data_IF_166036416470
#
_entry.id   IF_166036416470
#
_cell.length_a   1.000
_cell.length_b   1.000
_cell.length_c   1.000
_cell.angle_alpha   90.00
_cell.angle_beta   90.00
_cell.angle_gamma   90.00
#
_symmetry.space_group_name_H-M   'P 1'
#
loop_
_entity.id
_entity.type
_entity.pdbx_description
1 polymer ?
#
# COMPACT_ATOMS: atom_id res chain seq x y z
N UNK A 1 62.11 29.25 4.60
CA UNK A 1 60.99 29.84 3.54
C UNK A 1 60.66 29.11 2.23
N UNK A 2 59.71 28.49 1.87
CA UNK A 2 58.25 28.88 1.87
C UNK A 2 57.56 27.07 1.62
N UNK A 3 56.99 26.92 2.16
CA UNK A 3 55.96 26.30 2.55
C UNK A 3 54.60 26.72 2.82
N UNK A 4 54.16 27.60 1.63
CA UNK A 4 52.80 27.91 1.64
C UNK A 4 52.23 28.16 0.05
N UNK A 5 51.99 27.32 -0.17
CA UNK A 5 50.77 27.18 -1.46
C UNK A 5 50.67 25.59 -1.94
N UNK A 6 50.02 24.91 -1.24
CA UNK A 6 49.38 23.54 -1.37
C UNK A 6 48.33 23.15 -0.65
N UNK A 7 47.33 24.21 -0.63
CA UNK A 7 45.97 24.22 0.27
C UNK A 7 45.35 25.60 -0.48
N UNK A 8 44.72 25.26 -1.41
CA UNK A 8 43.48 25.86 -2.30
C UNK A 8 43.06 25.13 -3.22
N UNK A 9 42.84 23.52 -3.40
CA UNK A 9 42.42 22.53 -4.65
C UNK A 9 41.48 21.36 -3.88
N UNK A 10 41.21 22.01 -2.74
CA UNK A 10 40.43 20.30 -2.41
C UNK A 10 39.26 20.56 -1.32
N UNK A 11 38.49 21.75 -1.78
CA UNK A 11 37.03 21.68 -0.86
C UNK A 11 35.97 22.29 -1.98
N UNK A 12 35.84 21.57 -3.12
CA UNK A 12 34.80 21.69 -4.18
C UNK A 12 33.79 20.59 -4.60
N UNK A 13 34.21 19.86 -3.77
CA UNK A 13 33.65 18.46 -4.17
C UNK A 13 32.53 17.32 -3.43
N UNK A 14 31.44 18.06 -2.80
CA UNK A 14 30.69 17.62 -2.53
C UNK A 14 29.27 18.31 -2.56
N UNK A 15 28.83 18.74 -3.52
CA UNK A 15 27.10 19.05 -4.16
C UNK A 15 26.54 17.78 -4.37
N UNK A 16 25.79 17.25 -3.16
CA UNK A 16 24.70 16.21 -2.72
C UNK A 16 24.00 16.55 -4.16
N UNK A 17 24.36 15.54 -5.04
CA UNK A 17 23.23 14.92 -5.78
C UNK A 17 22.28 14.56 -5.21
N UNK A 18 21.01 15.31 -4.73
CA UNK A 18 19.72 14.66 -4.49
C UNK A 18 19.27 14.58 -5.86
N UNK A 19 19.51 13.24 -6.26
CA UNK A 19 18.74 12.64 -7.40
C UNK A 19 17.29 12.46 -7.05
N UNK A 20 16.52 13.49 -6.91
CA UNK A 20 14.65 13.41 -6.76
C UNK A 20 14.62 12.66 -8.47
N UNK A 21 14.15 11.34 -8.50
CA UNK A 21 13.96 10.58 -9.63
C UNK A 21 12.61 10.49 -9.77
N UNK A 22 11.93 11.83 -10.68
CA UNK A 22 10.71 12.03 -10.75
C UNK A 22 10.55 10.40 -12.00
N UNK A 23 9.85 9.85 -11.40
CA UNK A 23 9.26 8.50 -12.20
C UNK A 23 8.62 9.39 -13.55
N UNK A 24 9.25 9.24 -14.77
CA UNK A 24 9.02 9.46 -16.30
C UNK A 24 7.73 8.83 -16.20
N UNK A 25 6.22 9.24 -16.62
CA UNK A 25 5.01 9.09 -17.32
C UNK A 25 5.42 7.99 -18.50
N UNK A 26 6.04 7.11 -18.43
CA UNK A 26 6.10 6.27 -19.79
C UNK A 26 5.05 5.45 -20.61
N UNK A 27 3.72 5.62 -20.08
CA UNK A 27 2.05 5.55 -20.82
C UNK A 27 2.17 3.32 -20.35
N UNK A 28 3.27 3.51 -19.37
CA UNK A 28 3.19 1.72 -19.55
C UNK A 28 2.79 1.33 -18.06
N UNK A 29 1.75 0.51 -17.54
CA UNK A 29 1.02 0.37 -16.33
C UNK A 29 2.21 -0.81 -15.81
N UNK A 30 3.20 -0.31 -14.46
CA UNK A 30 4.02 -1.07 -13.94
C UNK A 30 3.81 -2.52 -13.51
N UNK A 31 4.84 -3.24 -13.19
CA UNK A 31 4.08 -4.52 -13.05
C UNK A 31 4.76 -4.99 -11.74
N UNK A 32 4.14 -6.06 -10.93
CA UNK A 32 4.49 -5.96 -9.11
C UNK A 32 6.48 -6.35 -9.12
N UNK A 33 7.06 -6.89 -10.54
CA UNK A 33 8.43 -7.55 -10.40
C UNK A 33 8.96 -5.88 -10.29
N UNK A 34 8.76 -5.35 -11.05
CA UNK A 34 9.25 -3.59 -11.21
C UNK A 34 10.32 -2.72 -9.81
N UNK A 35 9.27 -3.94 -8.36
CA UNK A 35 9.67 -3.48 -7.79
C UNK A 35 9.60 -4.00 -6.15
N UNK A 36 10.67 -4.83 -6.64
CA UNK A 36 11.07 -6.14 -5.90
C UNK A 36 11.27 -5.79 -4.63
N UNK A 37 11.07 -6.96 -3.29
CA UNK A 37 11.46 -6.84 -2.27
C UNK A 37 11.90 -8.05 -1.74
N UNK A 38 12.90 -8.73 -0.70
CA UNK A 38 12.88 -9.97 -0.27
C UNK A 38 11.95 -9.95 1.02
N UNK A 39 11.17 -11.01 1.32
CA UNK A 39 10.10 -11.83 1.90
C UNK A 39 10.96 -12.15 3.40
N UNK A 40 10.66 -11.93 4.66
CA UNK A 40 11.26 -12.26 5.75
C UNK A 40 10.68 -13.78 5.92
N UNK A 41 11.87 -14.34 6.20
CA UNK A 41 11.37 -15.41 6.30
C UNK A 41 11.62 -15.76 7.94
N UNK A 42 11.36 -15.44 8.89
CA UNK A 42 11.65 -14.97 10.38
C UNK A 42 10.17 -15.95 10.61
N UNK A 43 10.37 -15.47 11.98
CA UNK A 43 9.41 -15.78 13.18
C UNK A 43 8.37 -14.66 12.83
N UNK A 44 6.98 -15.02 12.50
CA UNK A 44 5.98 -13.86 12.48
C UNK A 44 5.42 -13.49 13.89
N UNK A 45 5.03 -11.95 13.80
CA UNK A 45 5.27 -11.49 14.90
C UNK A 45 3.52 -11.27 14.88
N UNK A 46 2.37 -11.57 14.96
CA UNK A 46 1.30 -11.74 14.56
C UNK A 46 0.73 -10.58 15.94
N UNK A 47 -0.01 -10.04 15.47
CA UNK A 47 -0.70 -8.91 16.67
C UNK A 47 -1.83 -9.60 17.25
N UNK A 48 -1.91 -9.37 18.78
CA UNK A 48 -2.60 -10.01 19.49
C UNK A 48 -4.20 -10.16 19.34
N UNK A 49 -4.27 -9.28 18.75
CA UNK A 49 -5.78 -8.99 18.38
C UNK A 49 -6.50 -9.85 17.33
N UNK A 50 -5.58 -10.46 16.27
CA UNK A 50 -5.66 -11.78 15.69
C UNK A 50 -5.79 -13.14 16.74
N UNK A 51 -6.98 -13.88 17.05
CA UNK A 51 -7.21 -14.86 17.85
C UNK A 51 -7.40 -16.26 17.03
N UNK A 52 -6.62 -17.29 17.13
CA UNK A 52 -6.86 -18.96 16.46
C UNK A 52 -8.09 -19.62 17.72
N UNK A 53 -8.89 -19.60 17.34
CA UNK A 53 -9.86 -20.18 18.44
C UNK A 53 -10.63 -21.54 16.93
N UNK A 54 -11.08 -22.92 17.88
CA UNK A 54 -11.65 -23.65 16.90
C UNK A 54 -10.02 -24.06 15.85
N UNK A 55 -9.43 -23.62 15.57
CA UNK A 55 -8.78 -23.64 13.66
C UNK A 55 -8.76 -22.65 12.73
N UNK A 56 -9.83 -22.05 13.47
CA UNK A 56 -10.36 -20.86 12.72
C UNK A 56 -9.81 -19.03 13.07
N UNK A 57 -9.25 -18.06 12.21
CA UNK A 57 -8.37 -17.10 12.83
C UNK A 57 -9.64 -16.14 12.58
N UNK A 58 -9.56 -15.45 13.85
CA UNK A 58 -10.91 -14.26 14.16
C UNK A 58 -9.88 -12.77 14.36
N UNK A 59 -10.40 -11.91 13.68
CA UNK A 59 -10.11 -10.43 14.41
C UNK A 59 -10.65 -9.93 15.34
N UNK A 60 -10.57 -8.41 15.91
CA UNK A 60 -10.70 -7.98 17.24
C UNK A 60 -12.33 -8.12 17.05
N UNK A 61 -13.23 -8.09 16.43
CA UNK A 61 -14.48 -8.24 16.21
C UNK A 61 -14.92 -10.14 16.66
N UNK A 62 -14.03 -10.51 16.47
CA UNK A 62 -14.65 -12.04 16.32
C UNK A 62 -15.08 -12.61 14.92
N UNK A 63 -14.82 -11.74 13.56
CA UNK A 63 -15.20 -11.94 12.71
C UNK A 63 -13.64 -12.93 11.60
N UNK A 64 -14.64 -13.92 10.91
CA UNK A 64 -13.83 -14.71 10.18
C UNK A 64 -12.73 -13.80 9.60
N UNK A 65 -11.43 -14.33 9.50
CA UNK A 65 -10.51 -13.94 8.66
C UNK A 65 -9.57 -14.70 8.50
N UNK A 66 -8.98 -14.98 7.47
CA UNK A 66 -7.41 -15.49 6.74
C UNK A 66 -6.47 -15.24 7.59
N UNK A 67 -5.51 -16.80 7.68
CA UNK A 67 -4.14 -16.59 8.61
C UNK A 67 -3.56 -15.41 8.10
N UNK A 68 -2.80 -14.43 9.58
CA UNK A 68 -2.11 -13.50 9.26
C UNK A 68 -0.90 -14.22 8.55
N UNK A 69 -0.64 -13.75 7.14
CA UNK A 69 0.54 -14.23 6.82
C UNK A 69 1.57 -12.79 5.89
N UNK A 70 2.69 -12.72 5.22
CA UNK A 70 3.02 -12.13 4.93
C UNK A 70 2.66 -12.08 3.36
N UNK A 71 1.74 -10.68 3.40
CA UNK A 71 0.76 -10.62 1.36
C UNK A 71 1.12 -9.58 1.52
N UNK A 72 2.05 -8.49 1.77
CA UNK A 72 2.57 -7.16 1.08
C UNK A 72 4.60 -6.83 1.45
N UNK A 73 4.85 -6.36 0.44
CA UNK A 73 6.27 -5.72 0.65
C UNK A 73 7.06 -6.50 1.88
N UNK A 74 7.06 -7.43 1.88
CA UNK A 74 8.58 -8.38 2.40
C UNK A 74 7.69 -8.82 3.55
N UNK A 75 7.00 -8.03 4.28
CA UNK A 75 7.41 -8.02 5.98
C UNK A 75 5.74 -7.93 5.89
N UNK A 76 4.75 -7.05 5.55
CA UNK A 76 3.22 -6.69 6.05
C UNK A 76 2.29 -7.82 5.28
N UNK A 77 1.59 -7.82 6.57
CA UNK A 77 0.40 -8.46 6.36
C UNK A 77 -1.00 -7.05 6.14
N UNK A 78 -1.69 -7.13 5.09
CA UNK A 78 -2.62 -6.64 4.77
C UNK A 78 -3.98 -7.24 5.27
N UNK A 79 -4.17 -6.50 6.65
CA UNK A 79 -5.93 -7.37 6.72
C UNK A 79 -6.82 -6.49 6.41
N UNK A 80 -8.24 -7.36 5.51
CA UNK A 80 -9.69 -6.69 5.02
C UNK A 80 -9.97 -6.81 5.93
N UNK A 81 -11.37 -5.93 6.32
CA UNK A 81 -12.33 -6.19 7.66
C UNK A 81 -12.99 -5.28 7.05
N UNK A 82 -14.34 -5.85 7.21
CA UNK A 82 -15.75 -5.39 7.08
C UNK A 82 -16.51 -5.14 8.31
N UNK A 83 -16.95 -3.92 8.95
CA UNK A 83 -17.76 -3.62 9.44
C UNK A 83 -19.34 -3.80 9.68
N UNK A 84 -19.83 -4.46 7.97
CA UNK A 84 -21.21 -4.41 7.69
C UNK A 84 -21.49 -3.09 6.59
N UNK A 85 -22.73 -3.57 6.14
CA UNK A 85 -23.69 -1.90 5.62
C UNK A 85 -22.74 -1.75 4.63
N UNK A 86 -21.98 -2.47 3.84
CA UNK A 86 -21.11 -1.75 3.07
C UNK A 86 -19.35 -0.90 3.62
N UNK A 87 -19.51 -1.30 4.79
CA UNK A 87 -18.07 -0.66 5.38
C UNK A 87 -16.97 -1.54 5.10
N UNK A 88 -15.81 -1.23 4.56
CA UNK A 88 -14.86 -2.02 4.62
C UNK A 88 -13.07 -1.06 4.97
N UNK A 89 -12.62 -1.77 5.78
CA UNK A 89 -11.82 -1.07 6.28
C UNK A 89 -9.90 -1.84 6.09
N UNK A 90 -9.01 -1.11 6.34
CA UNK A 90 -7.76 -2.09 6.44
C UNK A 90 -6.99 -1.94 6.67
N UNK A 91 -6.15 -2.98 7.54
CA UNK A 91 -4.70 -2.80 8.81
C UNK A 91 -3.45 -3.07 8.16
N UNK A 92 -2.49 -2.67 8.61
CA UNK A 92 -0.97 -2.79 7.98
C UNK A 92 -0.32 -3.11 9.20
N UNK A 93 0.31 -4.55 8.89
CA UNK A 93 0.77 -5.32 10.40
C UNK A 93 2.15 -5.17 10.07
N UNK A 94 3.43 -5.16 10.14
CA UNK A 94 4.62 -5.19 10.26
C UNK A 94 5.00 -6.88 10.75
N UNK A 95 5.00 -7.89 10.69
CA UNK A 95 4.90 -9.13 10.78
C UNK A 95 6.39 -9.26 11.44
N UNK A 96 6.96 -8.92 10.87
CA UNK A 96 8.75 -8.84 11.54
C UNK A 96 8.80 -8.11 13.11
N UNK A 97 8.61 -7.17 13.11
CA UNK A 97 8.29 -6.68 14.49
C UNK A 97 7.15 -6.55 15.21
N UNK A 98 5.84 -6.70 14.59
CA UNK A 98 4.89 -6.73 15.53
C UNK A 98 4.37 -5.89 15.28
N UNK A 99 4.77 -4.14 14.72
CA UNK A 99 3.96 -2.83 14.78
C UNK A 99 2.78 -2.72 13.68
N UNK A 100 2.15 -1.92 13.87
CA UNK A 100 1.25 -1.57 13.40
C UNK A 100 1.08 -0.33 12.04
N UNK A 101 0.58 -0.15 11.32
CA UNK A 101 1.11 1.02 10.49
C UNK A 101 -0.40 1.81 9.81
N UNK A 102 -0.71 3.15 9.87
CA UNK A 102 -1.86 3.69 9.31
C UNK A 102 -1.67 4.27 7.73
N UNK A 103 -0.84 3.73 6.85
CA UNK A 103 -0.43 3.61 5.52
C UNK A 103 -1.38 3.48 4.76
N UNK A 104 -2.21 2.45 5.68
CA UNK A 104 -3.53 2.00 4.55
C UNK A 104 -5.22 2.41 4.71
N UNK A 105 -5.23 3.35 5.53
CA UNK A 105 -6.18 4.15 5.92
C UNK A 105 -7.07 5.06 5.53
N UNK A 106 -6.40 5.64 4.41
CA UNK A 106 -7.04 6.38 3.14
C UNK A 106 -7.84 5.38 2.39
N UNK A 107 -7.51 4.44 2.35
CA UNK A 107 -8.65 2.96 1.60
C UNK A 107 -10.13 2.50 2.13
N UNK A 108 -9.79 2.86 3.42
CA UNK A 108 -10.95 2.45 4.28
C UNK A 108 -12.32 3.20 4.36
N UNK A 109 -13.28 2.97 4.07
CA UNK A 109 -14.28 3.44 3.95
C UNK A 109 -15.53 3.26 6.02
N UNK A 110 -15.89 3.88 6.36
CA UNK A 110 -16.66 3.79 7.68
C UNK A 110 -18.25 3.85 7.58
N UNK A 111 -19.06 3.68 8.13
CA UNK A 111 -20.58 3.69 8.63
C UNK A 111 -20.88 5.08 7.88
N UNK A 112 -20.00 5.85 8.42
CA UNK A 112 -20.56 7.96 8.32
C UNK A 112 -19.69 8.26 6.89
N UNK A 113 -18.91 7.64 6.65
CA UNK A 113 -17.75 8.21 5.01
C UNK A 113 -18.23 6.90 4.42
N UNK A 114 -19.71 6.67 3.07
CA UNK A 114 -19.16 6.21 1.96
C UNK A 114 -18.55 6.79 1.25
N UNK A 115 -17.40 6.83 0.59
CA UNK A 115 -16.33 7.71 -0.27
C UNK A 115 -17.07 7.56 -1.26
N UNK A 116 -17.08 8.61 -2.15
CA UNK A 116 -17.91 9.30 -3.43
C UNK A 116 -17.22 9.56 -4.28
N UNK A 117 -17.53 9.41 -5.53
CA UNK A 117 -16.51 9.97 -6.96
C UNK A 117 -17.44 11.75 -7.01
N UNK A 118 -17.00 12.42 -7.60
CA UNK A 118 -16.26 13.71 -8.34
C UNK A 118 -18.56 13.50 -8.45
N UNK A 119 -18.86 12.94 -9.41
CA UNK A 119 -20.36 12.65 -9.55
C UNK A 119 -21.16 12.01 -8.57
N UNK A 120 -20.69 11.68 -7.44
CA UNK A 120 -21.60 11.63 -6.59
C UNK A 120 -22.01 9.69 -6.20
N UNK A 121 -21.25 9.41 -7.24
CA UNK A 121 -21.75 7.90 -6.57
C UNK A 121 -20.64 7.41 -5.97
N UNK A 122 -21.48 5.97 -5.13
CA UNK A 122 -20.67 5.74 -3.80
C UNK A 122 -19.29 4.38 -4.64
N UNK A 123 -18.55 4.06 -4.37
CA UNK A 123 -17.72 2.84 -4.24
C UNK A 123 -16.86 2.37 -3.08
N UNK A 124 -16.31 1.10 -3.25
CA UNK A 124 -15.96 0.62 -2.25
C UNK A 124 -14.44 0.42 -3.02
N UNK A 125 -13.52 0.47 -2.28
CA UNK A 125 -12.05 0.21 -2.50
C UNK A 125 -11.53 -1.39 -2.19
N UNK A 126 -11.12 -1.66 -3.39
CA UNK A 126 -10.05 -3.21 -2.53
C UNK A 126 -8.77 -2.95 -3.40
N UNK A 127 -8.04 -3.97 -2.26
CA UNK A 127 -6.66 -3.40 -2.09
C UNK A 127 -6.15 -5.05 -2.86
N UNK A 128 -5.01 -4.88 -3.94
CA UNK A 128 -3.80 -5.93 -4.47
C UNK A 128 -2.97 -5.58 -4.44
N UNK A 129 -2.18 -7.04 -3.93
CA UNK A 129 -1.01 -6.53 -3.04
C UNK A 129 -0.13 -8.56 -3.41
N UNK A 130 1.28 -8.50 -3.15
CA UNK A 130 1.81 -9.61 -3.78
C UNK A 130 3.18 -9.18 -2.58
N UNK A 131 3.30 -10.38 -1.50
CA UNK A 131 4.64 -10.33 -0.81
C UNK A 131 5.78 -10.19 -1.04
N UNK A 132 6.14 -10.32 -2.11
CA UNK A 132 7.45 -9.91 -2.98
C UNK A 132 7.29 -8.66 -3.44
N UNK A 133 6.95 -7.78 -3.56
CA UNK A 133 6.42 -6.12 -4.01
C UNK A 133 6.21 -5.23 -2.86
N UNK A 134 6.80 -3.94 -3.23
CA UNK A 134 6.24 -2.73 -2.55
C UNK A 134 5.10 -2.24 -3.06
N UNK A 135 5.19 -2.77 -4.38
CA UNK A 135 3.24 -2.55 -5.56
C UNK A 135 2.46 -2.42 -4.29
N UNK A 136 1.09 -1.90 -4.49
CA UNK A 136 -0.03 -2.08 -4.27
C UNK A 136 -1.09 -1.23 -4.97
N UNK A 137 -2.01 -1.97 -5.78
CA UNK A 137 -3.16 -1.80 -6.56
C UNK A 137 -4.31 -1.30 -5.83
N UNK A 138 -5.09 -0.40 -6.17
CA UNK A 138 -6.14 0.19 -5.29
C UNK A 138 -7.19 0.04 -6.77
N UNK A 139 -7.80 -0.92 -6.59
CA UNK A 139 -9.28 -0.97 -7.07
C UNK A 139 -10.78 -0.47 -6.64
N UNK A 140 -11.26 0.89 -7.19
CA UNK A 140 -12.57 1.35 -6.83
C UNK A 140 -13.81 0.68 -7.69
N UNK A 141 -14.15 -0.09 -6.99
CA UNK A 141 -15.65 -0.59 -7.66
C UNK A 141 -16.46 0.56 -7.27
N UNK A 142 -17.24 1.26 -8.55
CA UNK A 142 -18.04 2.42 -8.72
C UNK A 142 -19.43 1.63 -8.88
N UNK A 143 -20.52 1.95 -8.22
CA UNK A 143 -21.81 1.66 -8.24
C UNK A 143 -22.34 2.34 -9.51
N UNK A 144 -23.33 1.28 -9.93
CA UNK A 144 -24.45 1.80 -10.57
C UNK A 144 -24.66 3.51 -10.33
N UNK A 145 -25.05 4.23 -10.87
CA UNK A 145 -25.53 6.24 -11.43
C UNK A 145 -27.20 5.92 -11.82
N UNK A 146 -27.69 6.66 -11.51
CA UNK A 146 -29.45 6.83 -12.36
C UNK A 146 -28.92 6.72 -14.08
N UNK A 147 -27.73 7.28 -14.47
CA UNK A 147 -27.46 7.09 -16.00
C UNK A 147 -26.09 6.44 -16.51
N UNK A 148 -25.24 6.28 -15.35
CA UNK A 148 -24.17 5.70 -15.59
C UNK A 148 -24.15 4.11 -15.26
N UNK A 149 -23.10 3.45 -15.90
CA UNK A 149 -23.44 1.59 -15.20
C UNK A 149 -22.09 1.81 -14.37
N UNK A 150 -21.75 0.84 -13.49
CA UNK A 150 -21.07 0.40 -13.27
C UNK A 150 -19.57 0.49 -13.65
N UNK A 151 -18.51 1.15 -12.85
CA UNK A 151 -17.23 1.37 -13.46
C UNK A 151 -16.09 1.19 -12.27
N UNK A 152 -14.52 0.49 -12.95
CA UNK A 152 -13.75 -0.29 -12.08
C UNK A 152 -12.64 0.81 -12.80
N UNK A 153 -12.44 1.73 -12.07
CA UNK A 153 -11.26 2.36 -11.50
C UNK A 153 -9.71 1.82 -10.94
N UNK A 154 -8.80 2.04 -11.06
CA UNK A 154 -7.47 1.80 -10.32
C UNK A 154 -6.44 2.49 -10.46
N UNK A 155 -5.55 2.48 -8.89
CA UNK A 155 -4.54 3.79 -9.37
C UNK A 155 -3.32 2.65 -8.21
N UNK A 156 -2.17 2.92 -9.13
CA UNK A 156 -0.87 2.41 -8.57
C UNK A 156 -0.06 3.31 -7.60
N UNK A 157 0.47 2.56 -6.28
CA UNK A 157 0.69 2.82 -5.33
C UNK A 157 1.99 2.52 -4.98
N UNK A 158 3.13 2.79 -4.12
CA UNK A 158 4.19 2.25 -3.68
C UNK A 158 4.15 2.37 -2.33
N UNK A 159 4.14 1.54 -0.97
CA UNK A 159 4.74 1.73 0.15
C UNK A 159 5.93 2.78 0.38
N UNK A 160 6.17 3.68 1.00
CA UNK A 160 7.41 3.82 1.35
C UNK A 160 8.26 3.30 2.27
N UNK A 161 9.60 3.43 2.05
CA UNK A 161 10.59 2.31 3.01
C UNK A 161 10.37 2.25 4.82
N UNK A 162 10.05 3.67 5.04
CA UNK A 162 9.72 3.31 6.52
C UNK A 162 7.98 2.55 7.11
N UNK A 163 7.62 2.20 6.06
CA UNK A 163 6.38 1.68 6.00
C UNK A 163 5.15 2.49 6.29
N UNK A 164 5.17 4.21 6.82
CA UNK A 164 4.08 4.76 7.01
C UNK A 164 3.45 5.56 6.02
N UNK A 165 3.84 5.35 4.78
CA UNK A 165 2.71 5.89 3.73
C UNK A 165 2.60 5.24 2.11
N UNK A 166 1.68 5.24 1.80
CA UNK A 166 1.33 4.52 0.19
C UNK A 166 1.44 5.69 -0.97
N UNK A 167 2.35 6.29 -1.49
CA UNK A 167 2.86 6.89 -2.30
C UNK A 167 1.96 7.02 -4.04
N UNK A 168 0.83 7.19 -4.74
CA UNK A 168 0.77 6.93 -5.88
C UNK A 168 1.86 6.90 -7.26
N UNK A 169 1.96 6.28 -7.74
CA UNK A 169 2.99 5.87 -8.86
C UNK A 169 2.43 6.15 -9.98
N UNK A 170 1.49 6.08 -10.47
CA UNK A 170 0.00 6.28 -11.49
C UNK A 170 -0.88 7.59 -11.43
N UNK A 171 -1.52 7.83 -12.99
CA UNK A 171 -2.88 8.49 -12.53
C UNK A 171 -3.84 7.35 -12.39
N UNK A 172 -5.08 7.46 -11.60
CA UNK A 172 -6.08 6.71 -12.28
C UNK A 172 -6.74 6.39 -13.48
N UNK A 173 -6.91 4.92 -13.25
CA UNK A 173 -6.92 4.14 -14.85
C UNK A 173 -8.21 3.91 -14.92
N UNK A 174 -8.75 4.06 -16.11
CA UNK A 174 -10.42 3.86 -15.86
C UNK A 174 -11.17 2.47 -16.16
N UNK A 175 -10.06 1.50 -15.96
CA UNK A 175 -10.48 0.27 -15.86
C UNK A 175 -9.36 -0.96 -14.73
N UNK A 176 -9.77 -1.83 -14.34
CA UNK A 176 -9.39 -2.49 -13.59
C UNK A 176 -8.62 -3.55 -14.36
N UNK A 177 -7.27 -3.95 -13.81
CA UNK A 177 -6.68 -5.57 -14.33
C UNK A 177 -7.18 -6.42 -13.63
N UNK A 178 -7.33 -7.90 -14.15
CA UNK A 178 -7.21 -8.95 -13.48
C UNK A 178 -5.99 -9.27 -12.86
N UNK A 179 -5.51 -9.01 -11.68
CA UNK A 179 -4.20 -9.50 -11.26
C UNK A 179 -4.48 -10.78 -10.88
N UNK A 180 -4.43 -11.62 -11.39
CA UNK A 180 -4.02 -13.19 -10.80
C UNK A 180 -2.43 -13.40 -10.29
#
# INVERSE_FOLDING_TARGET
MKAIFLVLTLLLAFASQCVCTYAADSGTIPNFSDYPVEVYNGHLKVPNYYKKTDGEWRDDMGKLTAPPEINFAGKYYIGSHSCGAGCRYYTLSDLASGSESNALDMFSNDERHSPKTFDGRSYVTSLVSRPDSKMLVAQYHIEQGATSKEECRERIFLLSDEGKKAKPITKTINHCEDFQ
#
